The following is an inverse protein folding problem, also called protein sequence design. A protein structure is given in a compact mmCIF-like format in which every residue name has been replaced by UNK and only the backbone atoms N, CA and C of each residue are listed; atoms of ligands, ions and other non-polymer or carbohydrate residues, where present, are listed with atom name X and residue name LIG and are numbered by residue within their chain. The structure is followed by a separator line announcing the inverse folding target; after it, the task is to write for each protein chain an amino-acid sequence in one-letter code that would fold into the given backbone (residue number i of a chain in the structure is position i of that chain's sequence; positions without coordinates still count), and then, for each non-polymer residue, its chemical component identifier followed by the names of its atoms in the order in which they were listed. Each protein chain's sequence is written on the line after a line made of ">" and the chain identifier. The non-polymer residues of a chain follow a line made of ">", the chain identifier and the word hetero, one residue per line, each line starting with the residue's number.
data_IF_540380360405
#
_entry.id   IF_540380360405
#
_cell.length_a   1.000
_cell.length_b   1.000
_cell.length_c   1.000
_cell.angle_alpha   90.00
_cell.angle_beta   90.00
_cell.angle_gamma   90.00
#
_symmetry.space_group_name_H-M   'P 1'
#
loop_
_entity.id
_entity.type
_entity.pdbx_description
1 polymer ?
#
# COMPACT_ATOMS: atom_id res chain seq x y z
N UNK A 1 -39.42 -27.38 -24.91
CA UNK A 1 -38.27 -27.57 -23.88
C UNK A 1 -37.32 -28.09 -25.15
N UNK A 2 -36.71 -27.69 -25.03
CA UNK A 2 -35.07 -28.61 -25.14
C UNK A 2 -34.11 -27.36 -24.62
N UNK A 3 -33.12 -27.89 -23.62
CA UNK A 3 -32.31 -27.46 -23.24
C UNK A 3 -31.01 -28.14 -23.10
N UNK A 4 -29.81 -27.64 -23.82
CA UNK A 4 -28.45 -28.06 -23.78
C UNK A 4 -27.65 -26.92 -23.73
N UNK A 5 -27.12 -26.81 -22.56
CA UNK A 5 -26.11 -26.09 -21.86
C UNK A 5 -24.70 -26.74 -22.53
N UNK A 6 -24.12 -25.99 -23.00
CA UNK A 6 -22.63 -25.77 -23.66
C UNK A 6 -21.15 -26.11 -22.18
N UNK A 7 -20.57 -26.92 -22.09
CA UNK A 7 -19.66 -27.20 -21.10
C UNK A 7 -18.27 -26.46 -21.49
N UNK A 8 -17.85 -25.43 -20.56
CA UNK A 8 -16.90 -24.81 -20.46
C UNK A 8 -15.93 -25.50 -19.96
N UNK A 9 -14.56 -25.92 -20.82
CA UNK A 9 -13.21 -26.37 -20.27
C UNK A 9 -12.04 -25.34 -19.80
N UNK A 10 -11.96 -25.80 -18.63
CA UNK A 10 -10.57 -24.87 -17.73
C UNK A 10 -9.46 -25.08 -18.44
N UNK A 11 -8.61 -23.84 -18.67
CA UNK A 11 -7.27 -23.82 -19.18
C UNK A 11 -6.60 -23.34 -18.30
N UNK A 12 -6.02 -24.37 -17.77
CA UNK A 12 -4.51 -23.72 -16.69
C UNK A 12 -3.11 -23.35 -17.11
N UNK A 13 -2.73 -21.65 -16.92
CA UNK A 13 -1.72 -21.29 -17.54
C UNK A 13 -1.16 -20.33 -16.32
N UNK A 14 0.05 -21.13 -15.87
CA UNK A 14 0.80 -20.46 -15.37
C UNK A 14 1.67 -19.33 -15.83
N UNK A 15 1.23 -18.15 -15.39
CA UNK A 15 2.12 -16.60 -15.60
C UNK A 15 3.17 -16.07 -14.75
N UNK A 16 4.43 -16.74 -15.07
CA UNK A 16 5.56 -16.11 -14.76
C UNK A 16 5.26 -14.44 -14.64
N UNK A 17 5.44 -13.62 -14.11
CA UNK A 17 4.89 -12.34 -13.75
C UNK A 17 6.71 -11.23 -14.09
N UNK A 18 6.67 -10.49 -15.23
CA UNK A 18 7.91 -9.65 -15.90
C UNK A 18 8.21 -8.91 -14.47
N UNK A 19 9.37 -8.02 -14.71
CA UNK A 19 10.12 -7.35 -13.53
C UNK A 19 10.27 -5.91 -14.01
N UNK A 20 9.19 -5.02 -13.68
CA UNK A 20 9.52 -3.17 -13.73
C UNK A 20 9.23 -2.81 -15.27
N UNK A 21 8.90 -1.71 -14.69
CA UNK A 21 8.87 -0.69 -15.55
C UNK A 21 7.57 0.07 -16.84
N UNK A 22 7.45 1.25 -17.04
CA UNK A 22 7.71 2.38 -16.83
C UNK A 22 6.59 3.71 -17.09
N UNK A 23 6.46 4.60 -16.50
CA UNK A 23 5.43 5.87 -17.23
C UNK A 23 5.13 5.89 -18.26
N UNK A 24 3.95 5.84 -18.84
CA UNK A 24 3.51 6.76 -19.99
C UNK A 24 1.65 6.37 -19.67
N UNK A 25 1.43 7.27 -21.05
CA UNK A 25 0.48 7.94 -20.55
C UNK A 25 -1.11 7.04 -21.21
N UNK A 26 -2.01 7.10 -20.63
CA UNK A 26 -3.45 6.56 -20.55
C UNK A 26 -4.56 7.08 -20.94
N UNK A 27 -5.37 6.37 -22.56
CA UNK A 27 -6.75 6.73 -23.08
C UNK A 27 -7.38 6.20 -21.96
N UNK A 28 -8.23 7.35 -21.34
CA UNK A 28 -9.21 6.59 -20.36
C UNK A 28 -10.84 6.73 -21.71
N UNK A 29 -11.04 5.30 -22.25
CA UNK A 29 -12.35 4.74 -22.38
C UNK A 29 -13.41 4.77 -21.24
N UNK A 30 -14.36 5.70 -21.37
CA UNK A 30 -15.74 5.56 -20.05
C UNK A 30 -16.51 4.47 -19.80
N UNK A 31 -16.48 3.73 -20.97
CA UNK A 31 -17.59 2.13 -20.79
C UNK A 31 -16.95 0.95 -20.76
N UNK A 32 -15.38 0.66 -20.63
CA UNK A 32 -14.94 -0.48 -19.88
C UNK A 32 -14.08 -0.48 -18.76
N UNK A 33 -14.09 -1.39 -17.81
CA UNK A 33 -13.59 -2.21 -16.93
C UNK A 33 -11.99 -2.00 -17.25
N UNK A 34 -11.26 -1.94 -18.74
CA UNK A 34 -10.05 -2.69 -19.30
C UNK A 34 -9.30 -1.90 -19.80
N UNK A 35 -7.90 -1.62 -19.72
CA UNK A 35 -6.58 -0.80 -20.11
C UNK A 35 -6.44 -1.74 -21.44
N UNK A 36 -5.53 -1.19 -21.53
CA UNK A 36 -4.82 -1.52 -22.97
C UNK A 36 -3.36 -1.63 -22.56
N UNK A 37 -2.17 -2.42 -22.76
CA UNK A 37 -1.16 -2.29 -22.00
C UNK A 37 -0.40 -3.54 -23.13
N UNK A 38 0.87 -3.30 -23.84
CA UNK A 38 1.49 -4.23 -24.81
C UNK A 38 0.23 -5.01 -26.10
N UNK A 39 -0.43 -4.07 -26.44
CA UNK A 39 -1.32 -4.70 -27.00
C UNK A 39 -2.05 -6.02 -26.41
N UNK A 40 -2.13 -5.90 -24.90
CA UNK A 40 -3.42 -6.79 -24.32
C UNK A 40 -4.14 -5.79 -23.72
N UNK A 41 -5.47 -6.65 -23.26
CA UNK A 41 -6.39 -5.94 -22.61
C UNK A 41 -6.00 -6.68 -21.16
N UNK A 42 -6.53 -5.76 -20.01
CA UNK A 42 -6.17 -6.29 -18.63
C UNK A 42 -7.49 -5.47 -18.08
N UNK A 43 -8.08 -6.18 -17.03
CA UNK A 43 -9.20 -5.53 -16.33
C UNK A 43 -8.48 -5.24 -15.15
N UNK A 44 -9.47 -3.61 -15.03
CA UNK A 44 -9.16 -2.65 -13.80
C UNK A 44 -8.83 -3.42 -12.01
N UNK A 45 -9.35 -4.90 -12.34
CA UNK A 45 -9.66 -5.58 -10.52
C UNK A 45 -8.24 -5.92 -10.46
N UNK A 46 -7.73 -6.21 -11.68
CA UNK A 46 -6.27 -7.26 -11.90
C UNK A 46 -5.08 -6.50 -11.33
N UNK A 47 -5.24 -4.43 -11.45
CA UNK A 47 -4.16 -3.58 -11.35
C UNK A 47 -4.71 -3.37 -9.71
N UNK A 48 -5.63 -3.17 -9.29
CA UNK A 48 -5.98 -2.88 -7.48
C UNK A 48 -5.44 -3.32 -6.32
N UNK A 49 -4.55 -4.47 -7.12
CA UNK A 49 -3.40 -5.11 -6.29
C UNK A 49 -2.28 -5.06 -5.70
N UNK A 50 -2.16 -3.64 -6.42
CA UNK A 50 -0.11 -3.38 -6.40
C UNK A 50 0.02 -2.06 -5.77
N UNK A 51 -0.83 -1.52 -5.28
CA UNK A 51 -0.83 0.19 -5.02
C UNK A 51 0.09 0.09 -3.22
N UNK A 52 1.33 0.47 -3.46
CA UNK A 52 2.07 0.87 -2.55
C UNK A 52 1.85 2.71 -2.25
N UNK A 53 1.14 2.60 -1.28
CA UNK A 53 0.65 4.34 -0.85
C UNK A 53 2.57 4.55 0.15
N UNK A 54 2.01 5.93 0.72
CA UNK A 54 3.06 6.34 0.96
C UNK A 54 2.45 7.29 2.58
N UNK A 55 2.93 6.49 4.40
CA UNK A 55 2.53 7.03 5.29
C UNK A 55 3.76 7.93 5.74
N UNK A 56 3.28 8.81 6.84
CA UNK A 56 4.64 9.17 7.52
C UNK A 56 4.48 9.48 8.83
N UNK A 57 5.67 8.98 9.74
CA UNK A 57 5.16 9.24 11.62
C UNK A 57 6.13 10.57 11.25
N UNK A 58 5.22 11.69 11.81
CA UNK A 58 5.58 13.17 11.71
C UNK A 58 6.95 13.55 12.34
N UNK A 59 7.46 12.56 13.84
CA UNK A 59 8.16 12.77 14.89
C UNK A 59 8.32 11.83 15.41
N UNK A 60 9.64 11.53 15.27
CA UNK A 60 10.48 10.19 16.11
C UNK A 60 11.37 10.95 16.70
N UNK A 61 11.83 10.35 18.25
CA UNK A 61 13.13 10.86 18.76
C UNK A 61 14.40 10.06 17.49
N UNK A 62 15.56 10.84 17.80
CA UNK A 62 16.39 10.17 16.95
C UNK A 62 17.59 9.07 17.19
N UNK A 63 16.92 8.79 18.54
CA UNK A 63 17.67 7.83 19.28
C UNK A 63 16.69 6.57 18.99
N UNK A 64 15.72 7.03 18.10
CA UNK A 64 14.59 5.50 18.35
C UNK A 64 15.24 4.80 16.65
N UNK A 65 15.81 3.52 16.60
CA UNK A 65 16.23 3.35 15.31
C UNK A 65 15.20 2.76 14.29
N UNK A 66 15.58 2.98 13.26
CA UNK A 66 14.84 2.15 11.63
C UNK A 66 14.39 0.88 12.14
N UNK A 67 15.09 -0.49 12.45
CA UNK A 67 14.98 -1.72 12.88
C UNK A 67 13.56 -1.44 13.56
N UNK A 68 13.91 -1.01 14.87
CA UNK A 68 12.79 -1.31 15.78
C UNK A 68 11.57 -0.31 15.32
N UNK A 69 11.22 0.39 14.56
CA UNK A 69 10.16 1.04 13.62
C UNK A 69 9.47 0.18 12.62
N UNK A 70 10.54 -0.38 12.13
CA UNK A 70 9.99 -1.21 10.87
C UNK A 70 9.41 -2.69 11.58
N UNK A 71 10.34 -3.08 12.67
CA UNK A 71 9.98 -4.60 13.62
C UNK A 71 8.34 -4.37 14.05
N UNK A 72 8.11 -2.80 14.41
CA UNK A 72 6.78 -2.57 15.40
C UNK A 72 5.36 -2.55 14.69
N UNK A 73 5.94 -1.84 13.16
CA UNK A 73 4.81 -1.82 11.86
C UNK A 73 4.80 -3.23 11.13
N UNK A 74 5.55 -4.24 11.31
CA UNK A 74 5.20 -5.61 10.50
C UNK A 74 4.43 -6.44 11.15
N UNK A 75 4.40 -6.06 12.64
CA UNK A 75 3.91 -6.87 14.13
C UNK A 75 2.33 -6.71 13.71
N UNK A 76 2.14 -5.30 13.10
CA UNK A 76 0.70 -4.67 13.15
C UNK A 76 -0.29 -5.97 12.27
N UNK A 77 0.67 -6.66 11.25
CA UNK A 77 0.48 -7.40 9.42
C UNK A 77 -0.27 -6.64 8.92
N UNK A 78 -0.36 -5.46 9.09
CA UNK A 78 -1.43 -4.59 7.94
C UNK A 78 -0.78 -4.76 6.76
N UNK A 79 0.35 -4.79 6.16
CA UNK A 79 0.91 -4.95 4.79
C UNK A 79 2.39 -5.00 5.02
N UNK A 80 3.17 -4.76 3.72
CA UNK A 80 4.34 -5.33 3.58
C UNK A 80 5.16 -4.16 3.36
N UNK A 81 6.47 -3.69 4.11
CA UNK A 81 6.93 -2.71 3.97
C UNK A 81 8.02 -2.61 2.79
N UNK A 82 8.18 -1.76 2.23
CA UNK A 82 9.09 -1.79 0.68
C UNK A 82 9.77 -0.64 1.06
N UNK A 83 10.07 0.13 1.88
CA UNK A 83 11.10 1.14 1.82
C UNK A 83 10.79 2.30 3.51
N UNK A 84 11.58 2.55 4.00
CA UNK A 84 11.80 3.34 5.26
C UNK A 84 12.48 4.52 4.93
N UNK A 85 12.36 5.34 5.07
CA UNK A 85 13.20 6.84 4.72
C UNK A 85 12.96 7.72 6.23
N UNK A 86 14.67 7.71 6.70
CA UNK A 86 14.28 8.79 7.77
C UNK A 86 14.87 10.13 7.28
N UNK A 87 14.56 11.52 7.57
CA UNK A 87 14.36 12.79 7.26
C UNK A 87 14.67 13.62 8.59
N UNK A 88 15.61 14.13 8.95
CA UNK A 88 15.91 15.48 10.24
C UNK A 88 15.12 16.38 9.99
N UNK A 89 14.80 16.51 11.24
CA UNK A 89 13.69 17.91 11.41
C UNK A 89 14.67 18.60 11.22
N UNK A 90 13.90 19.90 10.22
CA UNK A 90 15.12 21.22 10.08
C UNK A 90 15.02 22.52 11.14
N UNK A 91 14.30 22.13 12.31
CA UNK A 91 14.21 23.12 13.16
C UNK A 91 14.21 22.27 14.99
N UNK A 92 14.23 20.81 14.75
CA UNK A 92 14.29 20.23 16.08
C UNK A 92 15.10 18.69 15.99
N UNK A 93 16.48 19.23 16.65
CA UNK A 93 17.89 18.23 15.83
C UNK A 93 17.96 16.52 16.12
N UNK A 94 17.22 17.04 17.93
CA UNK A 94 16.93 15.60 18.46
C UNK A 94 15.50 14.39 17.87
N UNK A 95 14.89 15.07 16.70
CA UNK A 95 13.92 14.48 16.08
C UNK A 95 14.09 14.26 14.48
N UNK A 96 13.07 13.16 14.09
CA UNK A 96 13.09 13.10 12.69
C UNK A 96 11.98 12.91 12.00
N UNK A 97 11.05 13.00 11.07
CA UNK A 97 10.03 12.16 10.41
C UNK A 97 10.54 11.26 9.50
N UNK A 98 9.79 10.36 9.49
CA UNK A 98 9.49 8.88 9.05
C UNK A 98 9.01 8.27 7.62
N UNK A 99 8.86 8.61 6.62
CA UNK A 99 8.48 8.02 5.27
C UNK A 99 8.33 6.72 5.01
N UNK A 100 7.25 5.71 5.23
CA UNK A 100 7.28 4.93 4.88
C UNK A 100 6.50 4.39 3.71
N UNK A 101 6.92 3.93 3.15
CA UNK A 101 6.18 2.83 1.72
C UNK A 101 5.78 1.53 1.93
N UNK A 102 4.38 1.87 2.00
CA UNK A 102 3.62 0.30 2.17
C UNK A 102 2.44 -0.58 1.17
N UNK A 103 2.92 -1.88 0.72
CA UNK A 103 1.88 -2.53 0.08
C UNK A 103 1.00 -2.65 1.01
N UNK A 104 -0.33 -2.11 1.03
CA UNK A 104 -1.54 -2.81 2.21
C UNK A 104 -1.88 -3.91 2.26
N UNK A 105 -2.27 -5.04 2.99
CA UNK A 105 -2.60 -6.34 3.10
C UNK A 105 -4.46 -5.86 2.82
N UNK A 106 -4.85 -5.69 2.08
CA UNK A 106 -6.23 -5.73 1.90
C UNK A 106 -7.23 -7.47 2.06
N UNK A 107 -6.34 -8.22 2.42
CA UNK A 107 -7.01 -9.33 3.07
C UNK A 107 -7.27 -9.33 4.50
N UNK A 108 -6.46 -8.52 5.21
CA UNK A 108 -6.81 -8.97 6.39
C UNK A 108 -7.79 -7.35 6.50
N UNK A 109 -8.69 -7.52 7.63
CA UNK A 109 -9.65 -6.82 8.34
C UNK A 109 -9.11 -5.66 9.06
N UNK A 110 -8.63 -5.70 9.99
CA UNK A 110 -7.68 -4.67 10.79
C UNK A 110 -6.95 -3.76 9.70
N UNK A 111 -6.67 -4.54 8.66
CA UNK A 111 -6.27 -3.22 7.33
C UNK A 111 -6.99 -2.75 6.92
N UNK A 112 -8.81 -3.03 6.57
CA UNK A 112 -9.57 -1.98 6.27
C UNK A 112 -9.74 -1.04 7.16
N UNK A 113 -9.97 -1.35 8.75
CA UNK A 113 -10.48 -0.44 9.37
C UNK A 113 -8.91 0.88 9.76
N UNK A 114 -8.05 0.32 9.47
CA UNK A 114 -6.66 1.40 9.73
C UNK A 114 -7.12 1.91 8.53
N UNK A 115 -6.96 1.73 7.07
CA UNK A 115 -7.37 2.40 6.19
C UNK A 115 -8.26 3.38 6.43
N UNK A 116 -9.52 3.29 6.34
CA UNK A 116 -10.90 3.49 7.04
C UNK A 116 -10.78 4.85 7.61
N UNK A 117 -10.21 4.55 8.89
CA UNK A 117 -10.18 5.32 9.73
C UNK A 117 -8.90 6.73 9.56
N UNK A 118 -7.59 5.88 8.79
CA UNK A 118 -6.71 6.70 8.36
C UNK A 118 -7.12 7.74 7.59
N UNK A 119 -8.01 7.53 6.58
CA UNK A 119 -8.92 8.60 5.39
C UNK A 119 -9.78 9.72 5.67
N UNK A 120 -10.51 9.10 7.00
CA UNK A 120 -11.99 9.64 7.51
C UNK A 120 -10.87 10.65 8.58
N UNK A 121 -10.23 10.35 9.29
CA UNK A 121 -9.66 11.61 10.31
C UNK A 121 -8.46 11.85 9.96
N UNK A 122 -8.19 11.61 8.61
CA UNK A 122 -6.53 11.87 8.52
C UNK A 122 -5.45 11.23 9.35
N UNK A 123 -5.50 10.21 10.70
CA UNK A 123 -4.35 10.05 10.59
C UNK A 123 -4.69 8.77 11.78
N UNK A 124 -3.97 8.09 12.46
CA UNK A 124 -4.13 6.68 13.41
C UNK A 124 -2.92 6.70 14.35
N UNK A 125 -2.86 6.21 15.49
CA UNK A 125 -1.80 6.07 16.40
C UNK A 125 -1.87 4.11 16.70
N UNK A 126 -0.58 4.35 16.55
CA UNK A 126 -0.10 3.18 17.00
C UNK A 126 0.88 3.25 18.34
N UNK A 127 0.49 2.57 19.39
CA UNK A 127 1.31 2.39 21.15
C UNK A 127 2.48 1.41 20.55
N UNK A 128 3.72 2.24 20.58
CA UNK A 128 4.98 0.92 20.61
C UNK A 128 5.37 0.33 21.74
N UNK A 129 5.64 1.16 23.06
CA UNK A 129 5.59 1.09 24.71
C UNK A 129 4.60 2.29 25.48
N UNK A 130 4.08 1.13 25.88
CA UNK A 130 2.75 1.74 26.76
C UNK A 130 3.64 3.33 28.14
N UNK A 131 3.48 4.43 27.89
CA UNK A 131 1.95 4.94 27.11
C UNK A 131 2.45 6.20 25.99
N UNK A 132 3.92 5.75 25.19
CA UNK A 132 3.91 6.13 24.23
C UNK A 132 3.49 5.64 22.78
N UNK A 133 3.20 6.17 22.31
CA UNK A 133 2.24 6.17 20.88
C UNK A 133 3.24 7.34 19.29
N UNK A 134 3.05 6.35 18.28
CA UNK A 134 3.53 7.41 17.37
C UNK A 134 2.00 7.89 16.46
N UNK A 135 1.90 8.59 16.02
CA UNK A 135 0.66 9.12 14.97
C UNK A 135 1.07 8.91 13.63
N UNK A 136 0.36 8.73 12.89
CA UNK A 136 0.57 7.90 11.22
C UNK A 136 -0.53 8.96 10.72
N UNK A 137 0.08 9.51 9.80
CA UNK A 137 -0.34 10.70 9.02
C UNK A 137 -0.09 9.75 7.33
N UNK A 138 -1.13 10.32 6.48
CA UNK A 138 -0.96 10.15 5.03
C UNK A 138 0.05 11.35 4.32
N UNK A 139 0.94 10.59 3.60
CA UNK A 139 1.62 11.46 2.75
C UNK A 139 1.88 10.99 1.30
N UNK A 140 2.71 12.22 0.52
CA UNK A 140 3.09 12.02 -0.52
C UNK A 140 4.65 11.53 -0.78
N UNK A 141 5.30 10.76 -1.46
CA UNK A 141 6.67 11.43 -1.80
C UNK A 141 6.96 12.57 -2.80
N UNK A 142 7.73 13.28 -2.47
CA UNK A 142 8.23 14.72 -2.59
C UNK A 142 9.72 14.55 -3.50
#
# INVERSE_FOLDING_TARGET
>A
MNTTINQYRTNHFTKQFPKQFPNQIYKKDDNKNLFHFNNQYVYKDQYKNLQVESICIPRVDISISKDFIYNTLSELRIGKIHKIIEIPLRNEFSYKRIIIKIQWNNNEPITHNIKKHLYETGSFKIVYDMPWYWKIVLTYEK
#
